data_IF_708636391480
#
_entry.id   IF_708636391480
#
_cell.length_a   1.000
_cell.length_b   1.000
_cell.length_c   1.000
_cell.angle_alpha   90.00
_cell.angle_beta   90.00
_cell.angle_gamma   90.00
#
_symmetry.space_group_name_H-M   'P 1'
#
loop_
_entity.id
_entity.type
_entity.pdbx_description
1 polymer ?
#
# COMPACT_ATOMS: atom_id res chain seq x y z
N UNK A 1 23.33 -8.66 -1.74
CA UNK A 1 23.17 -7.62 -2.77
C UNK A 1 21.60 -8.30 -3.08
N UNK A 2 20.96 -7.01 -2.34
CA UNK A 2 19.14 -6.75 -2.48
C UNK A 2 18.48 -6.97 -4.35
N UNK A 3 17.72 -7.85 -4.27
CA UNK A 3 17.29 -8.02 -5.70
C UNK A 3 15.42 -8.50 -5.26
N UNK A 4 14.67 -8.18 -6.17
CA UNK A 4 13.81 -8.98 -6.13
C UNK A 4 13.10 -9.25 -7.70
N UNK A 5 11.95 -10.07 -8.18
CA UNK A 5 11.49 -10.24 -9.36
C UNK A 5 10.40 -10.31 -9.02
N UNK A 6 9.18 -9.77 -9.96
CA UNK A 6 7.90 -9.75 -10.04
C UNK A 6 7.44 -10.35 -11.41
N UNK A 7 6.61 -11.56 -11.65
CA UNK A 7 6.24 -11.87 -12.27
C UNK A 7 4.71 -11.99 -12.69
N UNK A 8 4.26 -11.54 -14.19
CA UNK A 8 2.80 -11.53 -13.99
C UNK A 8 2.82 -12.03 -15.70
N UNK A 9 1.33 -12.70 -15.82
CA UNK A 9 1.53 -12.54 -17.29
C UNK A 9 1.47 -11.57 -17.98
N UNK A 10 1.33 -10.38 -17.46
CA UNK A 10 1.88 -9.77 -18.90
C UNK A 10 2.85 -8.67 -18.99
N UNK A 11 3.62 -8.96 -17.51
CA UNK A 11 5.32 -8.41 -17.97
C UNK A 11 6.06 -9.36 -16.39
N UNK A 12 7.42 -8.98 -16.96
CA UNK A 12 8.53 -9.61 -15.92
C UNK A 12 9.14 -8.27 -15.57
N UNK A 13 9.04 -7.90 -14.29
CA UNK A 13 9.98 -7.12 -13.41
C UNK A 13 11.36 -7.63 -13.45
N UNK A 14 12.59 -6.87 -13.54
CA UNK A 14 13.55 -7.44 -11.92
C UNK A 14 14.01 -5.92 -11.82
N UNK A 15 14.59 -6.12 -10.42
CA UNK A 15 15.18 -5.34 -9.76
C UNK A 15 16.37 -5.16 -8.84
N UNK A 16 17.33 -4.69 -8.36
CA UNK A 16 18.54 -5.15 -8.12
C UNK A 16 18.43 -3.50 -7.17
N UNK A 17 19.09 -3.38 -6.14
CA UNK A 17 19.60 -2.18 -5.20
C UNK A 17 21.09 -2.67 -5.04
N UNK A 18 21.65 -1.29 -5.90
CA UNK A 18 23.11 -1.09 -6.20
C UNK A 18 23.72 -0.64 -5.36
N UNK A 19 25.24 -0.51 -5.28
CA UNK A 19 26.38 0.02 -4.34
C UNK A 19 25.84 1.02 -3.40
N UNK A 20 25.15 1.95 -4.63
CA UNK A 20 24.78 3.44 -3.62
C UNK A 20 23.09 3.24 -2.77
N UNK A 21 23.23 1.82 -2.81
CA UNK A 21 21.57 1.74 -1.83
C UNK A 21 20.30 1.96 -2.73
N UNK A 22 20.70 2.70 -3.97
CA UNK A 22 19.15 3.12 -5.20
C UNK A 22 18.92 1.54 -5.62
N UNK A 23 17.30 1.49 -6.03
CA UNK A 23 17.12 0.47 -6.79
C UNK A 23 17.18 0.72 -8.16
N UNK A 24 17.56 0.39 -9.12
CA UNK A 24 17.11 0.16 -10.41
C UNK A 24 16.50 -0.91 -10.98
N UNK A 25 15.83 -0.77 -12.21
CA UNK A 25 15.24 -1.69 -12.66
C UNK A 25 15.94 -2.39 -13.80
N UNK A 26 15.85 -3.45 -13.98
CA UNK A 26 17.40 -4.82 -15.39
C UNK A 26 16.18 -4.87 -16.20
N UNK A 27 15.25 -5.47 -15.77
CA UNK A 27 13.99 -5.55 -17.09
C UNK A 27 12.34 -4.89 -16.43
N UNK A 28 11.49 -4.79 -17.82
CA UNK A 28 12.04 -5.09 -19.19
C UNK A 28 13.20 -3.90 -19.93
N UNK A 29 13.61 -3.09 -19.33
CA UNK A 29 14.30 -2.00 -19.34
C UNK A 29 14.99 -1.23 -18.31
N UNK A 30 16.35 -1.42 -18.56
CA UNK A 30 17.23 -0.88 -17.10
C UNK A 30 17.27 0.57 -17.43
N UNK A 31 16.59 0.98 -16.06
CA UNK A 31 16.42 2.12 -15.89
C UNK A 31 16.46 2.47 -14.25
N UNK A 32 16.64 3.75 -14.00
CA UNK A 32 16.29 4.03 -12.52
C UNK A 32 15.01 3.47 -11.62
N UNK A 33 14.84 2.42 -11.08
CA UNK A 33 13.37 2.50 -10.58
C UNK A 33 12.71 3.53 -9.42
N UNK A 34 11.33 3.40 -9.07
CA UNK A 34 10.81 4.54 -8.19
C UNK A 34 10.50 3.51 -7.05
N UNK A 35 11.16 4.76 -5.99
CA UNK A 35 11.16 4.54 -4.41
C UNK A 35 10.50 3.71 -4.13
N UNK A 36 9.51 4.68 -4.21
CA UNK A 36 8.09 4.78 -3.69
C UNK A 36 7.12 3.38 -3.46
N UNK A 37 7.23 3.16 -5.12
CA UNK A 37 6.93 1.59 -5.60
C UNK A 37 7.34 0.36 -4.87
N UNK A 38 9.11 0.58 -5.02
CA UNK A 38 9.59 -0.85 -4.58
C UNK A 38 9.48 -0.62 -2.77
N UNK A 39 9.55 0.36 -2.72
CA UNK A 39 9.45 0.55 -0.84
C UNK A 39 7.88 0.00 -0.48
N UNK A 40 7.32 0.24 -1.23
CA UNK A 40 5.25 0.01 -1.48
C UNK A 40 5.62 -1.50 -0.93
N UNK A 41 5.74 -2.30 -2.56
CA UNK A 41 5.84 -3.84 -2.73
C UNK A 41 7.12 -4.15 -1.55
N UNK A 42 7.93 -4.24 -0.64
CA UNK A 42 8.54 -4.78 -0.15
C UNK A 42 8.11 -4.71 1.46
N UNK A 43 7.50 -3.71 1.37
CA UNK A 43 6.71 -3.40 3.02
C UNK A 43 5.47 -4.27 3.04
N UNK A 44 4.52 -4.38 1.87
CA UNK A 44 3.18 -4.77 2.12
C UNK A 44 4.03 -6.89 1.86
N UNK A 45 5.31 -7.09 1.46
CA UNK A 45 5.84 -8.32 1.46
C UNK A 45 6.55 -8.58 3.26
N UNK A 46 6.92 -7.27 3.88
CA UNK A 46 7.32 -7.52 5.44
C UNK A 46 6.23 -7.50 6.12
N UNK A 47 5.15 -7.02 6.32
CA UNK A 47 4.32 -6.36 6.97
C UNK A 47 2.71 -7.25 6.55
N UNK A 48 2.51 -8.02 5.52
CA UNK A 48 1.91 -8.81 4.97
C UNK A 48 1.58 -9.70 5.43
N UNK A 49 0.48 -9.94 6.42
CA UNK A 49 -0.22 -10.51 7.35
C UNK A 49 -1.28 -11.42 6.61
N UNK A 50 -1.18 -12.85 7.02
CA UNK A 50 -2.35 -13.52 6.66
C UNK A 50 -3.37 -13.78 7.48
N UNK A 51 -4.76 -13.27 6.69
CA UNK A 51 -5.72 -12.88 7.60
C UNK A 51 -6.30 -14.61 7.74
N UNK A 52 -5.95 -15.48 7.21
CA UNK A 52 -6.69 -16.49 7.55
C UNK A 52 -5.42 -17.80 6.86
N UNK A 53 -5.13 -18.47 7.11
CA UNK A 53 -4.67 -19.81 6.03
C UNK A 53 -5.34 -21.25 6.54
N UNK A 54 -5.60 -21.69 5.62
CA UNK A 54 -5.86 -22.91 5.04
C UNK A 54 -4.78 -24.59 4.59
N UNK A 55 -5.37 -25.21 5.30
CA UNK A 55 -4.50 -26.26 4.87
C UNK A 55 -5.80 -27.39 4.25
N UNK A 56 -4.53 -27.72 3.16
CA UNK A 56 -5.40 -28.23 2.19
C UNK A 56 -4.42 -29.29 1.46
N UNK A 57 -5.18 -30.59 0.58
CA UNK A 57 -4.29 -31.36 -0.15
C UNK A 57 -3.42 -30.49 -1.35
N UNK A 58 -1.92 -30.55 -1.73
CA UNK A 58 -1.18 -30.33 -2.99
C UNK A 58 -2.01 -30.29 -4.30
N UNK A 59 -2.88 -30.94 -4.48
CA UNK A 59 -3.61 -32.23 -5.16
C UNK A 59 -4.63 -30.49 -5.60
N UNK A 60 -5.06 -30.05 -4.71
CA UNK A 60 -6.45 -28.88 -4.72
C UNK A 60 -5.91 -27.49 -5.28
N UNK A 61 -4.12 -27.28 -5.14
CA UNK A 61 -3.38 -26.19 -5.10
C UNK A 61 -3.96 -25.58 -6.84
N UNK A 62 -5.11 -25.97 -7.52
CA UNK A 62 -5.24 -25.68 -8.84
C UNK A 62 -6.74 -24.80 -8.59
N UNK A 63 -7.42 -25.36 -7.56
CA UNK A 63 -8.38 -24.47 -7.14
C UNK A 63 -8.83 -23.44 -6.30
N UNK A 64 -7.48 -23.22 -6.03
CA UNK A 64 -6.89 -21.67 -5.54
C UNK A 64 -6.25 -20.96 -6.66
N UNK A 65 -5.99 -21.36 -7.89
CA UNK A 65 -4.82 -20.82 -9.10
C UNK A 65 -3.95 -20.61 -8.56
N UNK A 66 -3.19 -21.17 -8.51
CA UNK A 66 -1.77 -21.34 -7.83
C UNK A 66 -1.06 -22.03 -8.98
N UNK A 67 -1.24 -23.26 -9.88
CA UNK A 67 -1.19 -23.73 -10.79
C UNK A 67 -0.93 -22.71 -12.28
N UNK A 68 -1.71 -21.87 -12.42
CA UNK A 68 -1.24 -20.54 -13.25
C UNK A 68 -1.81 -19.36 -12.27
N UNK A 69 -0.44 -19.00 -11.78
CA UNK A 69 -0.55 -17.47 -11.10
C UNK A 69 -0.53 -16.55 -11.28
N UNK A 70 -1.60 -15.80 -10.73
CA UNK A 70 -1.23 -14.68 -11.11
C UNK A 70 -0.55 -13.68 -10.96
N UNK A 71 0.35 -13.56 -10.12
CA UNK A 71 1.95 -13.17 -10.45
C UNK A 71 2.65 -14.20 -8.96
N UNK A 72 3.72 -14.31 -9.14
CA UNK A 72 4.70 -14.91 -8.78
C UNK A 72 5.94 -13.67 -8.12
N UNK A 73 6.77 -13.63 -6.60
CA UNK A 73 7.45 -12.21 -6.17
C UNK A 73 8.29 -13.05 -5.82
N UNK A 74 9.47 -13.19 -6.14
CA UNK A 74 11.11 -13.79 -5.53
C UNK A 74 11.71 -12.75 -4.89
N UNK A 75 11.96 -12.53 -3.75
CA UNK A 75 13.00 -11.69 -3.10
C UNK A 75 14.20 -12.58 -2.75
N UNK A 76 15.44 -11.99 -3.07
CA UNK A 76 16.92 -11.80 -2.63
C UNK A 76 17.25 -10.80 -1.38
N UNK A 77 17.30 -11.20 -0.06
CA UNK A 77 17.73 -10.49 1.00
C UNK A 77 18.90 -10.06 0.75
N UNK A 78 19.86 -9.34 2.01
CA UNK A 78 21.19 -9.32 1.62
C UNK A 78 21.86 -10.17 2.56
N UNK A 79 21.47 -11.01 3.54
CA UNK A 79 22.20 -11.98 3.45
C UNK A 79 21.83 -13.41 3.03
N UNK A 80 21.58 -12.97 1.62
CA UNK A 80 21.43 -14.49 0.51
C UNK A 80 20.26 -15.28 0.84
N UNK A 81 19.28 -15.15 1.72
CA UNK A 81 18.23 -15.64 1.85
C UNK A 81 16.99 -15.48 0.57
N UNK A 82 16.53 -16.52 0.27
CA UNK A 82 15.78 -16.21 -0.71
C UNK A 82 14.23 -16.62 -0.39
N UNK A 83 13.20 -15.70 -0.40
CA UNK A 83 11.65 -15.54 -0.51
C UNK A 83 10.77 -15.69 -1.50
N UNK A 84 10.06 -16.61 -1.77
CA UNK A 84 9.49 -16.53 -2.53
C UNK A 84 7.66 -16.26 -2.17
N UNK A 85 6.78 -15.63 -2.86
CA UNK A 85 5.59 -15.49 -2.81
C UNK A 85 4.34 -15.67 -4.15
N UNK A 86 4.12 -16.93 -4.12
CA UNK A 86 2.89 -17.05 -5.26
C UNK A 86 1.46 -16.69 -4.91
N UNK A 87 1.07 -15.66 -5.65
CA UNK A 87 -0.33 -15.46 -5.79
C UNK A 87 -1.28 -16.41 -6.37
N UNK A 88 -2.48 -16.10 -6.40
CA UNK A 88 -2.83 -17.71 -7.13
C UNK A 88 -4.60 -16.29 -7.30
N UNK A 89 -5.63 -16.84 -7.33
CA UNK A 89 -7.02 -16.50 -7.24
C UNK A 89 -7.46 -16.02 -6.38
N UNK A 90 -8.48 -14.89 -6.88
CA UNK A 90 -9.44 -14.10 -5.42
C UNK A 90 -10.22 -14.73 -4.88
N UNK A 91 -10.64 -14.97 -3.70
CA UNK A 91 -11.92 -15.29 -3.23
C UNK A 91 -12.69 -15.21 -3.72
N UNK A 92 -13.99 -15.81 -3.06
CA UNK A 92 -15.23 -16.09 -3.84
C UNK A 92 -16.14 -14.49 -3.87
N UNK A 93 -16.08 -13.72 -2.66
CA UNK A 93 -16.32 -12.07 -2.36
C UNK A 93 -15.45 -11.08 -3.06
N UNK A 94 -14.15 -11.77 -3.08
CA UNK A 94 -12.73 -10.82 -3.85
C UNK A 94 -12.45 -10.15 -2.37
N UNK A 95 -12.05 -10.10 -1.49
CA UNK A 95 -12.19 -9.49 -0.05
C UNK A 95 -10.58 -9.81 -0.18
N UNK A 96 -10.09 -11.37 -0.29
CA UNK A 96 -8.71 -11.74 -0.35
C UNK A 96 -8.42 -12.29 -1.55
N UNK A 97 -6.91 -12.53 -1.48
CA UNK A 97 -6.21 -13.46 -2.72
C UNK A 97 -5.63 -14.71 -1.82
N UNK A 98 -5.65 -15.76 -2.31
CA UNK A 98 -5.26 -16.93 -2.01
C UNK A 98 -3.82 -17.09 -2.47
N UNK A 99 -3.17 -16.91 -1.48
CA UNK A 99 -0.95 -17.31 -1.79
C UNK A 99 -0.38 -18.38 -1.38
N UNK A 100 0.65 -18.73 -1.71
CA UNK A 100 1.49 -19.86 -0.99
C UNK A 100 3.03 -19.26 -0.83
N UNK A 101 3.43 -18.64 0.34
CA UNK A 101 4.97 -18.32 0.39
C UNK A 101 5.60 -19.87 0.87
N UNK A 102 6.56 -19.62 0.09
CA UNK A 102 7.91 -20.67 -0.25
C UNK A 102 7.63 -22.14 -0.42
N UNK A 103 6.98 -22.25 -1.72
CA UNK A 103 6.68 -23.37 -2.01
C UNK A 103 7.62 -24.60 -2.52
N UNK A 104 8.97 -23.98 -2.77
CA UNK A 104 9.93 -24.49 -3.08
C UNK A 104 10.64 -25.47 -2.15
N UNK A 105 10.58 -24.53 -0.24
CA UNK A 105 10.89 -24.75 0.85
C UNK A 105 10.08 -26.04 1.59
N UNK A 106 9.02 -25.47 0.92
CA UNK A 106 8.07 -26.64 1.36
C UNK A 106 7.93 -27.75 1.03
N UNK A 107 8.34 -28.40 -0.32
CA UNK A 107 8.21 -28.97 -1.36
C UNK A 107 9.02 -30.59 -1.10
N UNK A 108 8.43 -31.05 0.36
CA UNK A 108 9.39 -32.87 0.68
C UNK A 108 9.02 -33.66 -0.45
N UNK A 109 9.47 -34.83 -0.80
CA UNK A 109 9.25 -35.43 -2.02
C UNK A 109 7.95 -36.36 -2.15
N UNK A 110 7.31 -36.56 -1.06
CA UNK A 110 6.35 -37.67 -0.80
C UNK A 110 4.57 -36.19 -1.38
N UNK A 111 5.03 -36.38 -3.01
CA UNK A 111 4.05 -34.78 -3.31
C UNK A 111 2.69 -35.87 -3.83
N UNK A 112 2.43 -36.90 -3.02
CA UNK A 112 1.04 -37.40 -3.36
C UNK A 112 -0.33 -37.17 -1.75
N UNK A 113 0.64 -36.75 -0.76
CA UNK A 113 -0.32 -36.80 0.16
C UNK A 113 0.35 -35.39 0.85
N UNK A 114 1.31 -35.08 0.51
CA UNK A 114 1.84 -33.43 1.02
C UNK A 114 0.45 -32.46 1.36
N UNK A 115 0.16 -32.32 2.13
CA UNK A 115 -0.59 -31.16 2.81
C UNK A 115 0.41 -29.60 2.50
N UNK A 116 -0.37 -28.19 2.33
CA UNK A 116 0.20 -27.46 1.91
C UNK A 116 -0.72 -26.31 2.59
N UNK A 117 -0.40 -25.42 2.88
CA UNK A 117 -0.61 -24.21 3.40
C UNK A 117 -0.95 -22.71 2.40
N UNK A 118 -2.15 -22.56 2.59
CA UNK A 118 -2.93 -21.11 1.63
C UNK A 118 -2.98 -20.71 2.11
N UNK A 119 -2.32 -19.51 2.32
CA UNK A 119 -2.70 -17.84 2.96
C UNK A 119 -3.60 -17.05 2.36
N UNK A 120 -4.01 -16.43 2.69
CA UNK A 120 -5.38 -15.33 2.32
C UNK A 120 -4.82 -13.93 2.56
N UNK A 121 -4.44 -13.50 1.65
CA UNK A 121 -3.94 -12.08 1.91
C UNK A 121 -4.43 -11.04 1.22
N UNK A 122 -3.90 -9.46 1.75
CA UNK A 122 -4.63 -8.38 0.76
C UNK A 122 -4.72 -8.21 -0.51
N UNK A 123 -5.75 -8.01 -1.00
CA UNK A 123 -5.83 -7.72 -2.72
C UNK A 123 -4.76 -6.74 -3.26
N UNK A 124 -4.28 -6.27 -1.80
CA UNK A 124 -3.29 -4.63 -2.55
C UNK A 124 -1.90 -5.39 -3.00
N UNK A 125 -1.62 -6.78 -2.73
CA UNK A 125 -0.54 -7.55 -3.31
C UNK A 125 -0.67 -7.96 -4.98
N UNK A 126 -2.07 -7.92 -5.77
CA UNK A 126 -2.63 -7.73 -6.39
C UNK A 126 -2.28 -6.88 -7.13
N UNK A 127 -2.69 -5.59 -6.81
CA UNK A 127 -2.41 -4.37 -7.10
C UNK A 127 -1.15 -3.56 -7.19
N UNK A 128 -0.35 -3.96 -6.29
CA UNK A 128 1.16 -3.45 -6.24
C UNK A 128 1.88 -4.30 -7.75
N UNK A 129 1.88 -5.51 -8.07
CA UNK A 129 2.28 -6.12 -8.73
C UNK A 129 1.74 -5.74 -10.04
N UNK A 130 0.50 -5.50 -10.57
CA UNK A 130 0.21 -5.27 -11.39
C UNK A 130 -0.08 -3.71 -12.03
N UNK A 131 1.33 -3.03 -11.12
CA UNK A 131 1.21 -1.83 -11.74
C UNK A 131 1.46 -1.65 -13.16
N UNK A 132 1.50 -0.22 -13.91
CA UNK A 132 2.35 0.01 -15.28
C UNK A 132 3.46 0.01 -14.75
N UNK A 133 4.23 -0.35 -15.79
CA UNK A 133 5.62 -0.35 -15.67
C UNK A 133 5.91 1.26 -15.77
N UNK A 134 5.73 1.81 -16.18
CA UNK A 134 5.94 3.45 -15.56
C UNK A 134 5.46 3.88 -14.78
N UNK A 135 5.28 3.57 -13.58
CA UNK A 135 4.86 3.63 -12.07
C UNK A 135 5.78 3.05 -11.44
N UNK A 136 6.70 1.64 -12.02
CA UNK A 136 7.88 0.86 -11.50
C UNK A 136 9.15 2.14 -11.84
N UNK A 137 9.47 3.04 -12.80
CA UNK A 137 10.65 3.52 -12.87
C UNK A 137 10.31 5.02 -12.28
N UNK A 138 11.50 5.62 -11.78
CA UNK A 138 11.30 7.23 -11.39
C UNK A 138 11.16 7.72 -12.17
N UNK A 139 9.82 8.19 -11.74
CA UNK A 139 9.23 9.68 -12.37
C UNK A 139 10.31 11.03 -11.82
N UNK A 140 10.77 11.84 -13.10
CA UNK A 140 11.38 12.86 -12.47
C UNK A 140 10.29 13.63 -11.48
N UNK A 141 11.14 14.33 -10.42
CA UNK A 141 10.15 14.94 -9.24
C UNK A 141 9.40 15.63 -10.20
N UNK A 142 8.30 15.79 -10.72
CA UNK A 142 7.52 16.82 -11.39
C UNK A 142 7.05 17.74 -10.04
N UNK A 143 7.47 18.90 -10.29
CA UNK A 143 7.29 19.80 -9.18
C UNK A 143 5.49 20.08 -8.36
N UNK A 144 5.89 20.33 -7.77
CA UNK A 144 4.36 20.80 -6.97
C UNK A 144 3.73 21.39 -7.70
N UNK A 145 2.52 20.75 -7.81
CA UNK A 145 1.98 21.53 -8.40
C UNK A 145 0.91 22.60 -7.91
N UNK A 146 1.90 24.29 -8.03
CA UNK A 146 0.69 24.93 -7.18
C UNK A 146 -0.16 24.77 -7.39
N UNK A 147 -1.46 25.02 -5.82
CA UNK A 147 -2.53 24.72 -5.65
C UNK A 147 -2.71 25.85 -6.57
N UNK A 148 -3.85 25.94 -7.35
CA UNK A 148 -4.58 26.86 -8.22
C UNK A 148 -4.60 28.49 -7.09
N UNK A 149 -4.21 29.45 -7.68
CA UNK A 149 -4.34 30.87 -7.50
C UNK A 149 -6.05 30.99 -6.96
N UNK A 150 -6.58 30.96 -5.66
CA UNK A 150 -8.08 31.89 -5.15
C UNK A 150 -8.44 33.07 -6.01
N UNK A 151 -8.64 32.77 -7.17
CA UNK A 151 -9.31 34.28 -7.97
C UNK A 151 -10.45 35.16 -6.75
N UNK A 152 -10.15 36.54 -6.92
CA UNK A 152 -10.77 37.34 -6.59
C UNK A 152 -11.84 37.17 -5.80
N UNK A 153 -12.35 37.95 -4.81
CA UNK A 153 -13.69 38.46 -4.18
C UNK A 153 -13.06 40.22 -4.38
N UNK A 154 -14.02 40.64 -5.12
CA UNK A 154 -13.71 42.58 -4.84
C UNK A 154 -14.54 42.81 -3.52
N UNK A 155 -13.95 43.94 -3.40
CA UNK A 155 -15.03 45.43 -3.33
C UNK A 155 -15.81 45.06 -2.21
N UNK A 156 -16.39 46.01 -0.92
CA UNK A 156 -16.39 46.91 -0.70
C UNK A 156 -17.16 47.47 0.56
N UNK A 157 -16.85 48.55 1.53
CA UNK A 157 -17.85 49.31 2.07
C UNK A 157 -17.50 48.46 3.97
N UNK A 158 -17.49 49.06 5.48
CA UNK A 158 -17.17 50.87 5.35
C UNK A 158 -16.95 50.99 7.04
N UNK A 159 -16.17 51.71 7.15
CA UNK A 159 -16.17 51.44 8.41
C UNK A 159 -14.90 53.00 9.06
N UNK A 160 -15.76 54.39 9.55
CA UNK A 160 -14.99 55.36 9.80
C UNK A 160 -14.49 55.31 11.45
N UNK A 161 -13.29 55.59 11.52
CA UNK A 161 -12.40 56.06 12.55
C UNK A 161 -13.29 56.20 14.22
N UNK A 162 -12.48 55.94 14.84
CA UNK A 162 -12.62 55.91 16.46
C UNK A 162 -11.52 55.80 17.01
N UNK A 163 -11.08 57.48 17.56
CA UNK A 163 -9.64 57.40 18.60
C UNK A 163 -9.28 56.66 19.62
N UNK A 164 -8.33 55.95 20.20
CA UNK A 164 -8.06 55.32 21.20
C UNK A 164 -8.41 56.16 22.79
N UNK A 165 -9.27 55.67 23.62
CA UNK A 165 -9.58 56.19 25.46
C UNK A 165 -8.58 55.95 26.31
N UNK A 166 -7.80 56.43 27.15
CA UNK A 166 -7.35 55.96 28.01
C UNK A 166 -7.44 55.48 29.16
N UNK A 167 -6.46 54.67 29.73
CA UNK A 167 -6.50 54.22 31.17
C UNK A 167 -7.53 53.66 31.87
N UNK A 168 -6.36 51.86 32.25
CA UNK A 168 -6.78 51.58 34.07
C UNK A 168 -7.71 50.79 34.14
N UNK A 169 -7.80 49.48 34.67
CA UNK A 169 -8.06 48.29 35.41
C UNK A 169 -9.12 48.33 36.47
N UNK A 170 -9.22 47.42 37.42
CA UNK A 170 -8.98 45.82 37.12
C UNK A 170 -9.79 44.68 37.54
N UNK A 171 -9.67 43.65 37.68
CA UNK A 171 -9.50 42.25 38.74
C UNK A 171 -11.03 41.55 38.63
N UNK A 172 -10.61 40.62 38.67
CA UNK A 172 -11.60 39.28 39.86
C UNK A 172 -12.57 38.49 38.94
N UNK A 173 -12.37 36.75 39.20
CA UNK A 173 -13.49 36.43 39.48
C UNK A 173 -14.48 35.63 38.17
N UNK A 174 -14.94 34.80 38.04
CA UNK A 174 -14.88 33.47 38.67
C UNK A 174 -15.20 32.38 37.65
N UNK A 175 -14.84 31.19 37.08
CA UNK A 175 -15.62 30.23 37.49
C UNK A 175 -16.37 29.62 37.09
N UNK A 176 -16.44 28.41 36.72
CA UNK A 176 -17.69 27.20 36.70
C UNK A 176 -18.70 27.96 35.04
N UNK A 177 -19.19 27.20 34.74
CA UNK A 177 -19.50 25.67 34.75
C UNK A 177 -20.44 24.67 33.92
N UNK A 178 -20.30 23.45 33.70
CA UNK A 178 -21.37 22.47 32.91
C UNK A 178 -22.10 23.33 32.07
N UNK A 179 -21.99 21.83 30.86
CA UNK A 179 -22.61 20.75 30.58
C UNK A 179 -24.16 21.04 30.73
N UNK A 180 -25.41 20.10 30.34
CA UNK A 180 -25.10 19.46 29.07
C UNK A 180 -26.63 19.39 28.28
N UNK A 181 -26.57 18.93 27.17
CA UNK A 181 -27.48 18.14 27.13
C UNK A 181 -28.87 18.53 25.81
N UNK A 182 -29.05 18.14 25.16
CA UNK A 182 -30.77 17.46 24.44
C UNK A 182 -31.31 18.83 23.64
N UNK A 183 -32.41 18.45 22.72
CA UNK A 183 -32.96 16.70 22.36
C UNK A 183 -33.73 17.28 20.75
N UNK A 184 -33.82 16.48 19.82
CA UNK A 184 -35.06 16.47 19.03
C UNK A 184 -35.42 17.28 17.97
N UNK A 185 -36.41 17.26 17.66
CA UNK A 185 -36.31 17.11 16.16
C UNK A 185 -37.07 17.81 15.17
N UNK A 186 -37.86 17.23 14.02
CA UNK A 186 -38.61 17.76 13.40
C UNK A 186 -38.42 18.25 11.91
N UNK A 187 -38.52 17.47 11.05
CA UNK A 187 -39.69 17.23 9.99
C UNK A 187 -40.33 18.20 9.49
N UNK A 188 -40.89 18.31 8.27
CA UNK A 188 -41.35 19.24 7.42
C UNK A 188 -40.88 19.95 6.00
N UNK A 189 -41.19 19.77 5.13
CA UNK A 189 -42.89 19.21 4.05
C UNK A 189 -42.05 19.39 2.80
#
# INVERSE_FOLDING_TARGET
>A
MQSFIVETPDQMLSFEKDNAGQWQMQQPESAPASDASVAYLLNLLATGESDRTLTVSAADTAEFGLDEPSATINVVLDNEETHQLVLGSANFDNSAIYAQADPEANSEPSAAEAETTILLVSPDFVNAVNRPLEEWRSRPATEPTPSAPDADEPSDADEPSIEEPDVTPPAASESEASEPEATEPVEGN
#
